data_IF_299693714464
#
_entry.id   IF_299693714464
#
_cell.length_a   1.000
_cell.length_b   1.000
_cell.length_c   1.000
_cell.angle_alpha   90.00
_cell.angle_beta   90.00
_cell.angle_gamma   90.00
#
_symmetry.space_group_name_H-M   'P 1'
#
loop_
_entity.id
_entity.type
_entity.pdbx_description
1 polymer ?
#
# COMPACT_ATOMS: atom_id res chain seq x y z
N UNK A 1 11.45 -10.55 17.07
CA UNK A 1 12.54 -11.41 15.75
C UNK A 1 13.23 -10.03 15.43
N UNK A 2 14.82 -10.40 14.96
CA UNK A 2 15.25 -9.21 14.35
C UNK A 2 14.93 -9.22 12.81
N UNK A 3 14.83 -8.22 12.15
CA UNK A 3 14.16 -8.54 10.62
C UNK A 3 15.27 -8.42 9.67
N UNK A 4 15.71 -9.08 8.49
CA UNK A 4 16.59 -9.29 8.13
C UNK A 4 16.84 -8.25 6.77
N UNK A 5 15.52 -8.34 5.98
CA UNK A 5 15.15 -7.42 4.98
C UNK A 5 14.51 -6.77 4.84
N UNK A 6 14.14 -5.97 6.04
CA UNK A 6 12.97 -4.58 6.19
C UNK A 6 13.75 -4.10 7.35
N UNK A 7 13.74 -2.94 7.06
CA UNK A 7 14.10 -1.55 8.09
C UNK A 7 12.71 -1.03 8.70
N UNK A 8 12.47 -1.39 9.92
CA UNK A 8 11.21 0.00 10.10
C UNK A 8 11.94 0.89 11.13
N UNK A 9 11.56 1.98 11.02
CA UNK A 9 11.73 3.10 11.24
C UNK A 9 10.61 4.15 11.93
N UNK A 10 10.50 4.93 12.85
CA UNK A 10 9.18 6.00 12.93
C UNK A 10 9.64 7.44 13.31
N UNK A 11 9.29 8.36 12.84
CA UNK A 11 9.40 9.58 12.62
C UNK A 11 7.91 10.31 12.75
N UNK A 12 7.50 11.31 13.91
CA UNK A 12 6.54 12.39 13.52
C UNK A 12 5.25 11.69 13.59
N UNK A 13 4.60 10.70 14.12
CA UNK A 13 3.62 9.33 13.90
C UNK A 13 3.52 8.85 13.17
N UNK A 14 4.91 8.48 11.61
CA UNK A 14 5.00 8.06 10.94
C UNK A 14 5.65 6.68 11.19
N UNK A 15 5.12 5.49 10.83
CA UNK A 15 5.75 4.75 10.72
C UNK A 15 6.71 3.97 9.10
N UNK A 16 7.47 4.01 8.95
CA UNK A 16 8.48 3.77 7.72
C UNK A 16 9.06 2.57 7.47
N UNK A 17 8.51 1.55 6.47
CA UNK A 17 8.70 0.03 6.27
C UNK A 17 9.58 0.25 4.73
N UNK A 18 10.44 0.26 4.90
CA UNK A 18 11.56 0.04 3.61
C UNK A 18 12.07 -1.40 3.61
N UNK A 19 11.62 -1.77 2.36
CA UNK A 19 12.74 -3.06 1.75
C UNK A 19 14.17 -3.11 1.62
N UNK A 20 15.04 -3.99 1.79
CA UNK A 20 16.30 -3.49 2.49
C UNK A 20 16.93 -4.99 1.43
N UNK A 21 16.82 -4.97 0.24
CA UNK A 21 17.47 -5.72 -0.61
C UNK A 21 18.36 -5.20 -1.89
N UNK A 22 19.18 -4.13 -2.01
CA UNK A 22 18.87 -3.39 -2.80
C UNK A 22 20.15 -4.22 -3.55
N UNK A 23 20.82 -4.82 -3.73
CA UNK A 23 21.48 -6.20 -4.42
C UNK A 23 20.67 -6.68 -5.35
N UNK A 24 19.50 -7.15 -4.93
CA UNK A 24 18.92 -7.98 -5.59
C UNK A 24 17.49 -6.90 -6.54
N UNK A 25 17.69 -5.71 -6.01
CA UNK A 25 16.23 -4.63 -6.52
C UNK A 25 15.36 -4.85 -5.73
N UNK A 26 15.46 -4.99 -4.15
CA UNK A 26 14.46 -5.21 -3.32
C UNK A 26 13.41 -6.92 -3.55
N UNK A 27 13.96 -7.61 -4.18
CA UNK A 27 12.90 -9.00 -4.84
C UNK A 27 12.65 -9.41 -3.73
N UNK A 28 11.35 -9.95 -3.69
CA UNK A 28 10.50 -10.42 -2.27
C UNK A 28 10.71 -12.32 -2.71
N UNK A 29 11.65 -12.59 -1.79
CA UNK A 29 11.74 -14.25 -1.25
C UNK A 29 10.87 -14.80 0.18
N UNK A 30 10.35 -15.37 0.33
CA UNK A 30 9.59 -15.95 1.31
C UNK A 30 10.20 -15.32 2.78
N UNK A 31 11.29 -15.37 2.87
CA UNK A 31 11.99 -14.41 3.66
C UNK A 31 11.99 -12.99 4.10
N UNK A 32 11.23 -12.60 3.08
CA UNK A 32 11.39 -11.09 2.67
C UNK A 32 9.69 -10.81 3.24
N UNK A 33 9.16 -11.59 2.52
CA UNK A 33 7.57 -11.44 2.88
C UNK A 33 7.31 -11.87 4.20
N UNK A 34 8.00 -12.31 4.97
CA UNK A 34 8.12 -13.25 6.75
C UNK A 34 8.37 -11.36 7.50
N UNK A 35 9.12 -10.87 7.05
CA UNK A 35 9.40 -10.02 7.65
C UNK A 35 8.90 -8.62 6.95
N UNK A 36 8.52 -8.29 6.11
CA UNK A 36 7.67 -7.31 5.81
C UNK A 36 6.25 -7.99 6.90
N UNK A 37 5.75 -9.35 6.95
CA UNK A 37 4.34 -9.46 7.94
C UNK A 37 4.79 -8.61 9.01
N UNK A 38 5.93 -9.05 9.67
CA UNK A 38 6.54 -8.47 11.50
C UNK A 38 6.24 -7.12 11.47
N UNK A 39 7.00 -6.82 9.93
CA UNK A 39 7.01 -5.46 10.03
C UNK A 39 5.78 -4.97 10.24
N UNK A 40 4.25 -4.89 9.26
CA UNK A 40 3.41 -4.64 9.57
C UNK A 40 2.30 -4.75 11.23
N UNK A 41 2.74 -5.80 11.87
CA UNK A 41 2.38 -6.39 12.77
C UNK A 41 2.88 -5.49 13.72
N UNK A 42 4.45 -4.98 14.09
CA UNK A 42 4.95 -3.73 14.71
C UNK A 42 4.25 -2.47 14.36
N UNK A 43 4.02 -2.15 13.33
CA UNK A 43 3.58 -0.75 13.13
C UNK A 43 1.95 -0.81 13.56
N UNK A 44 1.08 -2.21 13.51
CA UNK A 44 -0.37 -2.18 13.68
C UNK A 44 -0.47 -2.06 15.11
N UNK A 45 0.62 -2.74 15.79
CA UNK A 45 0.38 -2.60 17.51
C UNK A 45 1.11 -1.33 18.53
N UNK A 46 1.88 -0.68 17.54
CA UNK A 46 2.32 0.78 17.84
C UNK A 46 1.50 1.69 17.48
N UNK A 47 0.93 2.16 19.07
CA UNK A 47 0.32 3.62 18.98
C UNK A 47 0.30 4.87 18.51
N UNK A 48 1.91 5.10 18.60
CA UNK A 48 1.90 6.11 18.47
C UNK A 48 2.12 6.49 16.55
N UNK A 49 1.89 5.16 16.01
CA UNK A 49 2.00 5.06 14.78
C UNK A 49 0.52 5.35 14.04
N UNK A 50 -0.13 6.45 13.16
CA UNK A 50 -0.78 6.48 12.40
C UNK A 50 -1.18 6.22 11.18
N UNK A 51 -0.06 6.30 10.56
CA UNK A 51 0.31 6.09 8.91
C UNK A 51 1.43 5.51 8.62
N UNK A 52 1.52 4.54 7.40
CA UNK A 52 2.46 3.86 7.39
C UNK A 52 3.03 4.40 5.91
N UNK A 53 4.13 4.34 5.69
CA UNK A 53 5.02 5.01 3.94
C UNK A 53 5.99 3.39 4.15
N UNK A 54 5.60 2.29 2.79
CA UNK A 54 6.46 1.68 2.56
C UNK A 54 7.14 1.76 1.43
N UNK A 55 8.52 1.68 1.27
CA UNK A 55 9.35 1.83 0.57
C UNK A 55 10.69 0.58 -0.17
N UNK A 56 11.27 1.10 -0.93
CA UNK A 56 12.35 0.31 -1.16
C UNK A 56 13.74 1.08 -0.75
N UNK A 57 15.01 0.89 -0.31
CA UNK A 57 15.99 0.81 -0.23
C UNK A 57 16.75 0.91 -1.19
N UNK A 58 17.73 2.22 -1.51
CA UNK A 58 18.20 2.60 -2.79
C UNK A 58 17.17 3.35 -3.92
N UNK A 59 17.74 3.98 -4.93
CA UNK A 59 17.15 4.73 -5.84
C UNK A 59 16.55 3.71 -7.16
N UNK A 60 16.73 2.65 -7.43
CA UNK A 60 17.08 1.67 -8.40
C UNK A 60 15.41 1.20 -8.79
N UNK A 61 15.24 0.52 -7.69
CA UNK A 61 13.56 -0.36 -7.56
C UNK A 61 13.38 0.27 -5.88
N UNK A 62 11.55 0.16 -5.70
CA UNK A 62 11.03 0.01 -4.81
C UNK A 62 10.87 -1.38 -4.90
N UNK A 63 10.56 -1.95 -5.63
CA UNK A 63 10.29 -3.73 -5.67
C UNK A 63 10.28 -4.17 -7.26
N UNK A 64 11.36 -4.89 -7.75
CA UNK A 64 11.50 -5.30 -8.61
C UNK A 64 11.15 -6.75 -8.96
N UNK A 65 9.73 -7.54 -8.23
CA UNK A 65 9.23 -8.72 -8.25
C UNK A 65 9.75 -9.79 -7.27
N UNK A 66 8.97 -10.89 -7.53
CA UNK A 66 9.07 -12.04 -6.73
C UNK A 66 10.75 -12.46 -7.05
N UNK A 67 11.59 -13.10 -6.68
CA UNK A 67 12.75 -13.85 -6.55
C UNK A 67 12.47 -14.94 -7.14
N UNK A 68 12.88 -14.91 -8.55
CA UNK A 68 12.91 -15.88 -9.63
C UNK A 68 13.59 -17.12 -8.92
N UNK A 69 14.79 -16.72 -8.57
CA UNK A 69 15.82 -17.51 -8.33
C UNK A 69 15.18 -19.08 -7.10
N UNK A 70 14.55 -18.21 -6.15
CA UNK A 70 13.23 -18.87 -5.33
C UNK A 70 12.50 -20.28 -5.73
N UNK A 71 11.90 -19.64 -7.08
CA UNK A 71 10.52 -19.48 -7.93
C UNK A 71 10.95 -20.99 -8.46
N UNK A 72 12.14 -20.77 -9.23
CA UNK A 72 12.42 -21.89 -10.51
C UNK A 72 12.34 -23.18 -10.34
N UNK A 73 12.61 -23.55 -9.12
CA UNK A 73 12.49 -24.98 -9.09
C UNK A 73 11.27 -25.46 -8.11
N UNK A 74 10.31 -24.57 -8.00
CA UNK A 74 9.14 -24.63 -7.22
C UNK A 74 8.03 -25.88 -8.08
N UNK A 75 7.75 -26.76 -7.48
CA UNK A 75 6.21 -27.71 -7.86
C UNK A 75 5.21 -26.80 -7.81
N UNK A 76 4.37 -27.36 -8.70
CA UNK A 76 2.85 -26.29 -8.46
C UNK A 76 2.02 -26.40 -7.18
N UNK A 77 2.20 -27.48 -6.10
CA UNK A 77 2.21 -26.94 -4.92
C UNK A 77 3.09 -26.11 -4.14
N UNK A 78 4.05 -25.87 -3.58
CA UNK A 78 5.22 -25.06 -3.75
C UNK A 78 4.72 -23.24 -3.95
N UNK A 79 4.84 -23.40 -4.96
CA UNK A 79 3.99 -22.02 -5.90
C UNK A 79 2.94 -21.75 -5.48
N UNK A 80 1.74 -22.47 -5.80
CA UNK A 80 0.67 -22.68 -4.88
C UNK A 80 0.71 -21.00 -3.25
N UNK A 81 1.33 -22.46 -2.55
CA UNK A 81 1.72 -21.83 -1.14
C UNK A 81 2.48 -20.72 -0.83
N UNK A 82 3.70 -20.54 -1.91
CA UNK A 82 3.90 -18.58 -1.98
C UNK A 82 3.30 -18.24 -2.10
N UNK A 83 2.55 -18.15 -3.32
CA UNK A 83 1.25 -17.11 -4.05
C UNK A 83 0.44 -17.27 -2.31
N UNK A 84 -0.12 -17.84 -1.96
CA UNK A 84 -1.33 -17.75 -0.97
C UNK A 84 -0.32 -16.87 0.20
N UNK A 85 0.88 -17.01 0.32
CA UNK A 85 1.34 -16.28 1.98
C UNK A 85 1.40 -14.57 1.38
N UNK A 86 2.25 -14.83 -0.06
CA UNK A 86 2.64 -13.05 -0.53
C UNK A 86 0.75 -13.33 -0.31
N UNK A 87 -0.04 -12.90 -0.93
CA UNK A 87 -1.54 -12.38 -1.29
C UNK A 87 -1.42 -12.35 0.63
N UNK A 88 -1.58 -13.16 1.25
CA UNK A 88 -2.17 -12.78 3.20
C UNK A 88 -1.21 -11.96 3.45
N UNK A 89 -0.15 -11.55 3.23
CA UNK A 89 0.92 -10.21 3.69
C UNK A 89 0.34 -8.80 2.99
N UNK A 90 0.07 -9.12 1.54
CA UNK A 90 -0.41 -8.08 1.03
C UNK A 90 -1.93 -8.02 1.50
N UNK A 91 -2.86 -8.56 2.05
CA UNK A 91 -3.91 -7.99 2.77
C UNK A 91 -3.81 -8.25 3.82
N UNK A 92 -2.62 -8.34 4.42
CA UNK A 92 -2.78 -7.81 5.74
C UNK A 92 -2.42 -6.05 5.65
N UNK A 93 -1.47 -5.94 4.65
CA UNK A 93 -1.28 -4.34 4.75
C UNK A 93 -2.41 -3.57 3.85
N UNK A 94 -3.42 -4.25 2.94
CA UNK A 94 -5.01 -3.64 2.45
C UNK A 94 -5.58 -3.38 3.50
N UNK A 95 -5.59 -4.44 4.59
CA UNK A 95 -6.44 -4.29 6.18
C UNK A 95 -5.72 -3.69 6.99
N UNK A 96 -4.65 -3.26 6.99
CA UNK A 96 -4.10 -2.30 8.17
C UNK A 96 -5.15 -1.37 8.60
N UNK A 97 -5.39 -1.11 9.65
CA UNK A 97 -6.27 0.25 9.96
C UNK A 97 -5.75 1.17 10.10
N UNK A 98 -4.66 1.54 9.59
CA UNK A 98 -3.75 2.72 9.48
C UNK A 98 -3.17 3.00 7.94
N UNK A 99 -3.65 4.29 7.48
CA UNK A 99 -3.62 4.56 5.86
C UNK A 99 -1.93 3.80 5.58
N UNK A 100 -2.01 3.65 4.28
CA UNK A 100 -0.66 3.51 3.62
C UNK A 100 -0.21 4.56 2.51
N UNK A 101 0.88 4.27 2.57
CA UNK A 101 1.24 4.88 1.32
C UNK A 101 2.53 4.44 0.75
N UNK A 102 2.94 3.75 -0.75
CA UNK A 102 3.36 3.09 -1.54
C UNK A 102 4.65 4.57 -2.16
N UNK A 103 5.63 4.91 -1.58
CA UNK A 103 6.22 5.59 -1.59
C UNK A 103 7.76 5.03 -3.03
N UNK A 104 7.17 5.25 -4.26
CA UNK A 104 7.57 4.06 -4.88
C UNK A 104 9.21 4.91 -6.11
N UNK A 105 10.66 4.83 -5.86
CA UNK A 105 11.32 5.77 -5.94
C UNK A 105 12.05 5.02 -7.88
N UNK A 106 11.88 3.91 -8.12
CA UNK A 106 12.44 3.28 -9.42
C UNK A 106 11.81 2.36 -9.78
N UNK A 107 11.80 0.86 -10.11
CA UNK A 107 10.73 -0.14 -10.97
C UNK A 107 10.01 -0.50 -9.14
N UNK A 108 8.93 -0.80 -9.87
CA UNK A 108 7.95 -1.39 -9.26
C UNK A 108 7.29 -2.46 -10.31
N UNK A 109 7.45 -3.56 -10.08
CA UNK A 109 7.07 -4.55 -11.43
C UNK A 109 7.00 -6.06 -10.35
N UNK A 110 6.06 -6.60 -11.49
CA UNK A 110 5.50 -8.02 -10.72
C UNK A 110 4.60 -7.57 -9.22
N UNK A 111 5.62 -8.54 -8.44
CA UNK A 111 4.90 -8.83 -6.73
C UNK A 111 5.33 -7.29 -6.25
N UNK A 112 6.37 -6.60 -7.03
CA UNK A 112 6.66 -5.19 -6.29
C UNK A 112 5.55 -4.17 -6.98
N UNK A 113 4.57 -4.51 -7.81
CA UNK A 113 3.45 -3.20 -8.47
C UNK A 113 2.45 -3.92 -7.60
N UNK A 114 2.53 -5.16 -7.10
CA UNK A 114 0.92 -5.82 -6.76
C UNK A 114 1.26 -5.34 -5.16
N UNK A 115 2.59 -4.87 -4.33
CA UNK A 115 3.04 -4.43 -2.87
C UNK A 115 2.36 -2.91 -2.96
N UNK A 116 2.59 -2.34 -4.22
CA UNK A 116 2.33 -1.19 -4.50
C UNK A 116 0.76 -0.75 -4.35
N UNK A 117 0.04 -1.71 -5.06
CA UNK A 117 -1.32 -1.68 -4.93
C UNK A 117 -2.07 -1.73 -3.84
N UNK A 118 -1.36 -2.63 -3.23
CA UNK A 118 -2.17 -3.11 -1.48
C UNK A 118 -1.91 -1.93 -0.63
N UNK A 119 -1.33 -1.24 -1.08
CA UNK A 119 -1.45 0.95 -0.68
C UNK A 119 -2.64 1.06 -0.84
N UNK A 120 -3.17 2.16 0.43
CA UNK A 120 -4.12 2.48 -0.09
C UNK A 120 -3.70 4.26 -1.60
N UNK A 121 -2.44 4.32 -1.25
CA UNK A 121 -2.39 6.06 -1.88
C UNK A 121 -0.41 5.25 -2.47
N UNK A 122 -0.76 5.75 -3.46
CA UNK A 122 1.13 5.69 -4.75
C UNK A 122 1.37 6.65 -4.80
N UNK A 123 2.54 7.55 -4.01
CA UNK A 123 3.58 8.55 -4.95
C UNK A 123 4.62 7.72 -5.43
N UNK A 124 4.75 8.35 -6.40
CA UNK A 124 5.75 7.80 -7.57
C UNK A 124 6.49 9.06 -7.88
N UNK A 125 8.17 8.36 -7.97
CA UNK A 125 9.59 9.90 -9.06
C UNK A 125 8.77 9.62 -10.37
N UNK A 126 9.60 10.41 -10.66
CA UNK A 126 8.88 10.62 -12.25
C UNK A 126 9.91 9.97 -12.66
N UNK A 127 11.26 8.80 -12.59
CA UNK A 127 11.49 7.73 -12.86
C UNK A 127 11.22 6.35 -13.00
N UNK A 128 10.09 6.48 -12.27
CA UNK A 128 9.24 5.02 -11.70
C UNK A 128 9.07 4.32 -13.07
N UNK A 129 8.92 2.68 -12.67
CA UNK A 129 8.22 2.12 -13.92
C UNK A 129 7.44 1.14 -13.50
N UNK A 130 6.13 1.46 -13.71
CA UNK A 130 5.08 0.17 -13.25
C UNK A 130 4.67 -0.88 -14.54
N UNK A 131 4.45 -2.18 -13.68
CA UNK A 131 4.48 -3.35 -14.62
C UNK A 131 3.77 -4.95 -14.12
N UNK A 132 3.62 -5.56 -14.56
CA UNK A 132 3.31 -6.77 -14.78
C UNK A 132 3.61 -7.94 -15.36
N UNK A 133 4.84 -8.41 -15.28
CA UNK A 133 5.57 -8.59 -16.63
C UNK A 133 5.56 -10.52 -16.46
N UNK A 134 4.78 -10.92 -15.64
CA UNK A 134 4.98 -12.23 -15.39
C UNK A 134 4.43 -13.29 -16.36
N UNK A 135 3.93 -12.60 -17.18
CA UNK A 135 3.50 -13.13 -18.55
C UNK A 135 4.99 -13.95 -19.91
N UNK A 136 5.50 -12.73 -19.50
CA UNK A 136 7.02 -12.97 -20.52
C UNK A 136 7.57 -14.04 -19.75
N UNK A 137 7.47 -14.91 -18.66
CA UNK A 137 8.14 -15.85 -18.01
C UNK A 137 7.36 -17.01 -18.08
N UNK A 138 5.76 -16.82 -19.05
CA UNK A 138 5.15 -18.09 -18.71
C UNK A 138 4.49 -18.67 -17.56
N UNK A 139 4.25 -17.17 -16.61
CA UNK A 139 2.94 -17.25 -15.23
C UNK A 139 2.37 -15.89 -15.69
N UNK A 140 1.73 -16.07 -14.25
CA UNK A 140 0.92 -14.53 -14.03
C UNK A 140 1.01 -13.84 -13.12
N UNK A 141 0.45 -12.51 -12.81
CA UNK A 141 1.06 -12.13 -11.43
C UNK A 141 -0.06 -12.83 -9.78
N UNK A 142 0.40 -13.10 -9.21
CA UNK A 142 0.37 -14.61 -8.27
C UNK A 142 0.13 -13.74 -6.84
N UNK A 143 0.23 -12.24 -6.51
CA UNK A 143 0.16 -12.17 -5.34
C UNK A 143 -1.30 -10.64 -5.08
N UNK A 144 -1.91 -10.67 -6.23
CA UNK A 144 -3.05 -9.62 -6.31
C UNK A 144 -3.35 -9.00 -7.43
N UNK A 145 -2.45 -8.91 -8.30
CA UNK A 145 -2.40 -7.79 -9.36
C UNK A 145 -3.82 -8.23 -10.20
N UNK A 146 -4.04 -9.33 -10.33
CA UNK A 146 -5.04 -9.65 -11.52
C UNK A 146 -6.23 -9.13 -11.22
N UNK A 147 -6.14 -9.11 -9.71
CA UNK A 147 -7.82 -8.88 -9.22
C UNK A 147 -7.94 -6.90 -8.64
N UNK A 148 -6.73 -6.36 -8.27
CA UNK A 148 -6.28 -4.82 -7.71
C UNK A 148 -6.26 -4.05 -8.87
N UNK A 149 -5.35 -4.64 -9.69
CA UNK A 149 -5.38 -3.51 -10.95
C UNK A 149 -6.08 -3.22 -11.88
N UNK A 150 -7.31 -4.55 -11.91
CA UNK A 150 -8.32 -3.71 -12.73
C UNK A 150 -9.42 -3.34 -11.77
N UNK A 151 -9.56 -3.49 -10.84
CA UNK A 151 -10.22 -2.38 -9.85
C UNK A 151 -10.26 -1.08 -9.59
N UNK A 152 -8.87 -1.11 -9.96
CA UNK A 152 -8.01 0.42 -10.29
C UNK A 152 -8.34 1.39 -10.83
N UNK A 153 -7.71 0.47 -12.34
CA UNK A 153 -7.90 1.30 -13.79
C UNK A 153 -8.79 0.71 -14.71
N UNK A 154 -9.82 -0.11 -14.16
CA UNK A 154 -10.61 -0.80 -14.86
C UNK A 154 -9.84 -2.05 -15.67
N UNK A 155 -10.69 -3.06 -16.51
CA UNK A 155 -10.57 -4.16 -16.78
C UNK A 155 -9.56 -3.92 -18.23
N UNK A 156 -10.11 -3.27 -18.51
CA UNK A 156 -9.64 -3.61 -20.63
C UNK A 156 -8.33 -2.99 -20.27
N UNK A 157 -7.35 -1.54 -20.06
CA UNK A 157 -6.64 -1.27 -19.14
C UNK A 157 -5.39 -2.35 -18.61
N UNK A 158 -6.00 -2.63 -17.51
CA UNK A 158 -5.38 -3.90 -17.21
C UNK A 158 -4.81 -5.13 -17.63
N UNK A 159 -6.22 -5.52 -18.35
CA UNK A 159 -5.64 -6.75 -19.22
C UNK A 159 -4.89 -6.37 -20.45
N UNK A 160 -4.79 -5.09 -21.11
CA UNK A 160 -3.59 -4.59 -21.79
C UNK A 160 -2.37 -4.94 -21.61
N UNK A 161 -1.94 -4.00 -19.89
CA UNK A 161 -0.72 -4.28 -19.41
C UNK A 161 -0.28 -5.69 -18.72
N UNK A 162 -1.06 -6.47 -18.28
CA UNK A 162 -0.99 -7.80 -17.71
C UNK A 162 -0.47 -8.72 -19.31
N UNK A 163 -1.46 -8.26 -20.27
CA UNK A 163 -1.15 -9.69 -21.69
C UNK A 163 0.01 -8.98 -22.78
N UNK A 164 0.60 -8.06 -22.14
CA UNK A 164 1.98 -7.75 -23.14
C UNK A 164 3.07 -8.07 -22.31
N UNK A 165 2.80 -7.48 -20.93
CA UNK A 165 3.66 -7.81 -19.90
C UNK A 165 4.63 -6.47 -19.85
N UNK A 166 3.99 -4.96 -20.35
CA UNK A 166 4.94 -3.66 -20.69
C UNK A 166 5.00 -2.79 -19.58
N UNK A 167 6.12 -2.18 -19.39
CA UNK A 167 5.79 -1.05 -17.97
C UNK A 167 5.60 -0.24 -18.50
N UNK A 168 5.13 0.59 -17.76
CA UNK A 168 4.36 1.79 -18.20
C UNK A 168 5.43 2.97 -17.29
N UNK A 169 5.35 4.39 -17.96
CA UNK A 169 6.03 4.96 -16.85
C UNK A 169 5.14 5.49 -15.86
N UNK A 170 6.03 6.90 -14.97
CA UNK A 170 5.08 7.18 -14.14
C UNK A 170 3.72 8.11 -14.35
N UNK A 171 4.17 9.10 -15.58
CA UNK A 171 3.03 10.00 -16.12
C UNK A 171 1.79 9.02 -16.66
N UNK A 172 2.43 7.76 -17.25
CA UNK A 172 1.26 7.35 -17.65
C UNK A 172 0.71 6.16 -16.57
N UNK A 173 0.69 6.01 -15.68
CA UNK A 173 0.56 5.78 -14.27
C UNK A 173 -0.17 6.39 -13.57
N UNK A 174 -0.09 8.00 -13.40
CA UNK A 174 -0.78 9.08 -13.31
C UNK A 174 -1.81 8.98 -13.99
N UNK A 175 -1.62 8.86 -15.56
CA UNK A 175 -2.99 9.30 -16.77
C UNK A 175 -3.98 8.51 -16.27
N UNK A 176 -3.28 7.17 -16.08
CA UNK A 176 -4.81 6.00 -15.99
C UNK A 176 -5.04 5.95 -14.37
N UNK A 177 -4.50 6.41 -13.33
CA UNK A 177 -4.79 6.41 -12.41
C UNK A 177 -4.46 5.42 -10.93
N UNK A 178 -3.40 4.79 -11.68
CA UNK A 178 -2.33 4.03 -10.85
C UNK A 178 -1.88 4.59 -9.71
N UNK A 179 -1.04 5.98 -9.91
CA UNK A 179 -0.74 6.44 -9.21
C UNK A 179 -1.10 7.77 -8.83
N UNK A 180 -1.28 8.08 -7.07
CA UNK A 180 -2.06 9.07 -7.23
C UNK A 180 -1.23 10.75 -7.19
N UNK A 181 0.48 10.61 -7.35
CA UNK A 181 1.02 11.93 -7.90
C UNK A 181 2.35 11.15 -8.40
N UNK A 182 3.06 12.17 -8.89
CA UNK A 182 4.50 12.01 -9.49
C UNK A 182 5.41 13.07 -8.99
N UNK A 183 6.12 12.35 -8.50
CA UNK A 183 7.38 14.19 -8.28
C UNK A 183 8.69 14.14 -8.47
N UNK A 184 9.35 15.06 -8.63
CA UNK A 184 10.89 14.95 -9.21
C UNK A 184 11.98 14.00 -8.34
N UNK A 185 12.96 13.42 -9.01
CA UNK A 185 13.94 12.55 -8.34
C UNK A 185 14.35 13.22 -6.80
N UNK A 186 14.59 11.87 -5.68
CA UNK A 186 14.59 12.06 -4.58
C UNK A 186 13.73 13.00 -3.74
N UNK A 187 12.32 13.43 -4.28
CA UNK A 187 11.48 13.82 -3.85
C UNK A 187 10.44 13.34 -2.93
N UNK A 188 10.34 11.71 -3.42
CA UNK A 188 9.41 11.09 -3.16
C UNK A 188 8.67 10.67 -1.62
N UNK A 189 10.09 10.56 -1.02
CA UNK A 189 9.71 10.25 0.61
C UNK A 189 9.35 11.75 1.17
N UNK A 190 10.00 12.84 0.95
CA UNK A 190 9.72 13.80 1.22
C UNK A 190 7.77 14.66 1.35
N UNK A 191 7.42 13.95 -0.23
CA UNK A 191 6.15 14.23 -0.62
C UNK A 191 5.46 13.02 0.38
N UNK A 192 5.43 12.18 0.62
CA UNK A 192 5.19 10.74 0.96
C UNK A 192 5.21 11.08 2.61
N UNK A 193 5.55 12.22 3.02
CA UNK A 193 5.45 12.21 4.63
C UNK A 193 4.73 13.15 5.07
N UNK A 194 4.57 14.15 3.62
CA UNK A 194 4.08 15.73 3.25
C UNK A 194 2.35 15.04 3.23
N UNK A 195 2.11 14.29 2.37
CA UNK A 195 1.11 13.71 2.66
C UNK A 195 0.59 13.36 4.15
N UNK A 196 0.90 12.35 4.47
CA UNK A 196 0.48 12.00 5.93
C UNK A 196 0.65 12.84 6.73
N UNK A 197 1.10 14.37 7.06
CA UNK A 197 1.38 14.90 7.90
C UNK A 197 -0.21 15.68 7.74
N UNK A 198 -0.45 15.84 6.34
CA UNK A 198 -1.65 16.34 5.99
C UNK A 198 -2.97 15.45 6.70
N UNK A 199 -2.84 14.61 6.43
CA UNK A 199 -3.93 13.14 7.26
C UNK A 199 -4.04 13.31 8.32
N UNK A 200 -2.53 13.41 9.04
CA UNK A 200 -2.65 13.21 10.77
C UNK A 200 -3.16 14.62 11.19
N UNK A 201 -3.63 15.46 10.61
CA UNK A 201 -4.47 16.92 10.67
C UNK A 201 -6.09 16.77 11.25
N UNK A 202 -6.40 15.21 10.69
CA UNK A 202 -7.76 14.74 11.01
C UNK A 202 -7.59 13.42 11.96
N UNK A 203 -8.99 13.68 12.27
CA UNK A 203 -9.44 12.79 13.45
C UNK A 203 -8.86 11.24 12.99
N UNK A 204 -8.35 10.38 13.86
CA UNK A 204 -7.33 9.63 13.18
C UNK A 204 -8.46 8.49 13.33
N UNK A 205 -9.41 7.53 14.01
CA UNK A 205 -10.54 7.07 14.05
C UNK A 205 -11.77 7.21 12.84
N UNK A 206 -11.64 8.40 12.55
CA UNK A 206 -12.93 8.60 11.58
C UNK A 206 -12.27 8.49 10.58
N UNK A 207 -10.60 8.73 10.29
CA UNK A 207 -9.36 8.04 8.80
C UNK A 207 -9.92 6.18 9.03
N UNK A 208 -9.57 5.70 10.00
CA UNK A 208 -9.68 4.26 10.20
C UNK A 208 -11.07 3.56 9.65
N UNK A 209 -12.17 4.29 9.90
CA UNK A 209 -13.15 3.89 9.54
C UNK A 209 -13.71 4.25 8.53
N UNK A 210 -13.26 5.77 7.71
CA UNK A 210 -13.42 5.91 6.28
C UNK A 210 -12.40 4.37 5.53
N UNK A 211 -11.49 4.18 5.81
CA UNK A 211 -10.80 3.10 5.18
C UNK A 211 -11.76 2.05 5.22
N UNK A 212 -12.01 1.58 6.51
CA UNK A 212 -13.06 0.05 6.48
C UNK A 212 -14.04 0.31 5.51
N UNK A 213 -14.60 1.54 5.37
CA UNK A 213 -16.28 1.64 4.84
C UNK A 213 -15.73 1.26 3.40
N UNK A 214 -14.88 2.00 3.18
CA UNK A 214 -14.76 2.01 1.76
C UNK A 214 -13.93 0.69 0.98
N UNK A 215 -13.12 -0.05 1.74
CA UNK A 215 -12.40 -1.45 1.38
C UNK A 215 -13.87 -2.35 1.81
N UNK A 216 -14.51 -2.29 2.26
CA UNK A 216 -16.07 -3.10 2.16
C UNK A 216 -16.75 -2.93 1.52
N UNK A 217 -17.08 -1.46 1.22
CA UNK A 217 -18.26 -0.84 -0.16
C UNK A 217 -17.60 -1.53 -1.70
N UNK A 218 -16.33 -1.74 -1.42
CA UNK A 218 -15.87 -1.93 -3.22
C UNK A 218 -16.17 -3.48 -3.30
N UNK A 219 -16.29 -4.31 -2.22
CA UNK A 219 -17.00 -5.90 -2.26
C UNK A 219 -17.88 -6.11 -2.20
N UNK A 220 -19.00 -5.44 -1.78
CA UNK A 220 -20.55 -5.85 -1.71
C UNK A 220 -21.23 -5.13 -2.76
N UNK A 221 -22.49 -5.06 -3.15
CA UNK A 221 -23.42 -4.08 -3.50
C UNK A 221 -23.44 -3.02 -3.00
N UNK A 222 -23.87 -2.28 -3.52
CA UNK A 222 -23.76 -0.53 -3.07
C UNK A 222 -24.83 -0.33 -1.92
N UNK A 223 -25.77 -0.85 -2.12
CA UNK A 223 -27.22 -1.21 -0.87
C UNK A 223 -26.25 -1.82 0.70
N UNK A 224 -25.46 -2.70 0.57
CA UNK A 224 -24.80 -3.15 1.62
C UNK A 224 -23.80 -2.19 2.06
N UNK A 225 -23.12 -1.71 1.14
CA UNK A 225 -22.02 -0.98 1.17
C UNK A 225 -22.34 0.58 1.90
N UNK A 226 -23.82 1.04 1.52
CA UNK A 226 -24.50 2.47 1.74
C UNK A 226 -24.54 2.11 3.61
N UNK A 227 -24.76 0.60 3.88
CA UNK A 227 -25.59 0.19 5.18
C UNK A 227 -24.59 0.12 6.10
N UNK A 228 -23.09 -0.25 5.53
CA UNK A 228 -22.11 -0.67 6.38
C UNK A 228 -21.36 1.07 6.92
N UNK A 229 -21.35 2.04 5.89
CA UNK A 229 -21.02 3.16 6.00
C UNK A 229 -21.96 4.12 6.92
N UNK A 230 -23.32 3.54 6.97
CA UNK A 230 -23.91 4.40 7.70
C UNK A 230 -23.55 3.68 9.59
N UNK A 231 -23.68 2.34 9.52
CA UNK A 231 -23.02 1.94 10.75
C UNK A 231 -21.13 2.63 11.32
N UNK A 232 -20.59 2.13 10.28
CA UNK A 232 -19.40 3.07 10.37
C UNK A 232 -19.37 4.69 10.92
N UNK A 233 -19.94 5.43 10.31
CA UNK A 233 -20.43 6.74 10.66
C UNK A 233 -20.85 7.04 12.27
N UNK A 234 -22.21 5.98 12.85
CA UNK A 234 -22.20 5.95 14.13
C UNK A 234 -21.17 5.65 14.89
N UNK A 235 -20.38 4.98 14.95
CA UNK A 235 -19.70 4.46 15.26
C UNK A 235 -18.46 6.03 15.02
N UNK A 236 -18.31 6.22 14.44
CA UNK A 236 -17.25 7.66 14.43
C UNK A 236 -18.39 8.76 15.67
N UNK A 237 -19.60 9.06 15.73
CA UNK A 237 -19.90 9.54 16.47
C UNK A 237 -19.95 9.28 18.17
N UNK A 238 -19.57 8.12 18.37
CA UNK A 238 -19.07 7.63 19.88
C UNK A 238 -17.95 8.52 20.28
N UNK A 239 -17.42 8.84 18.98
CA UNK A 239 -15.59 9.44 19.85
C UNK A 239 -15.83 11.02 20.20
N UNK A 240 -14.77 11.15 21.37
CA UNK A 240 -14.13 12.32 21.44
C UNK A 240 -14.05 13.35 20.67
N UNK A 241 -13.14 12.67 19.50
CA UNK A 241 -12.40 13.32 18.52
C UNK A 241 -13.69 13.51 17.99
N UNK A 242 -14.60 13.30 17.52
CA UNK A 242 -16.21 13.85 17.02
C UNK A 242 -16.38 15.13 17.33
N UNK A 243 -17.05 15.01 19.26
CA UNK A 243 -17.03 16.25 19.56
C UNK A 243 -16.34 17.56 19.96
N UNK A 244 -15.27 16.87 19.55
CA UNK A 244 -13.61 18.41 19.45
C UNK A 244 -13.67 18.48 18.16
N UNK A 245 -14.00 17.57 17.20
CA UNK A 245 -14.21 18.40 15.70
C UNK A 245 -15.28 19.40 15.33
N UNK A 246 -16.22 19.00 15.72
CA UNK A 246 -17.64 19.49 15.56
C UNK A 246 -17.45 21.17 16.47
N UNK A 247 -16.79 21.10 17.92
CA UNK A 247 -16.64 22.47 18.96
C UNK A 247 -15.92 23.25 17.67
N UNK A 248 -14.72 23.12 17.94
CA UNK A 248 -13.46 23.62 17.39
C UNK A 248 -14.43 23.90 16.18
N UNK A 249 -14.76 23.71 15.16
CA UNK A 249 -15.17 24.11 13.72
C UNK A 249 -16.11 25.10 14.29
N UNK A 250 -17.43 24.99 15.24
CA UNK A 250 -18.41 26.17 15.50
C UNK A 250 -17.02 27.19 16.44
N UNK A 251 -16.10 27.27 16.87
CA UNK A 251 -15.93 27.64 17.81
C UNK A 251 -14.39 28.76 16.43
N UNK A 252 -14.18 28.34 15.14
CA UNK A 252 -13.11 28.65 14.42
C UNK A 252 -12.12 28.40 14.77
N UNK A 253 -11.68 27.52 15.59
CA UNK A 253 -10.23 27.36 15.88
C UNK A 253 -9.85 25.76 15.36
N UNK A 254 -8.51 25.76 15.35
CA UNK A 254 -8.09 24.58 15.00
C UNK A 254 -8.29 22.87 16.48
N UNK A 255 -9.03 21.95 15.83
CA UNK A 255 -9.08 20.72 16.63
C UNK A 255 -7.95 20.08 16.92
N UNK A 256 -7.75 19.61 18.24
CA UNK A 256 -6.77 18.56 18.88
C UNK A 256 -7.66 17.03 19.09
N UNK A 257 -7.02 16.45 17.60
CA UNK A 257 -7.67 15.11 17.73
C UNK A 257 -6.57 14.26 18.95
N UNK A 258 -7.61 12.85 19.81
CA UNK A 258 -6.71 12.78 20.43
C UNK A 258 -6.47 10.83 20.40
N UNK A 259 -7.46 10.62 19.12
CA UNK A 259 -7.71 9.18 18.82
C UNK A 259 -8.79 8.17 19.76
N UNK A 260 -9.56 9.31 20.29
CA UNK A 260 -10.43 8.27 21.42
C UNK A 260 -11.89 8.51 21.14
#
# INVERSE_FOLDING_TARGET
>A
MELKNVIVEKENNIGIISINRPDALNALNSDTLSDIKTAIEQVKDDDEINIVIITGVGEKAFVAGADIKEMKDMTPLEARKFMHFGQSVFNDIDNLPKPTIAAVKGYALGGGCELALSCDMIIASEKAKFGLPEVTLGIHPGFGGTQRLPRLIGSAKAKELIFTGEMIDAQEALRIGLVNKVVPIGKVIDEAKALAQKILKNGPIAIRLVKSAINAGLNVPLEKGLAYEAETQGLAFATEDKKEGLEAFLEKRKPNFKGK
#
